data_IF_485492580950
#
_entry.id   IF_485492580950
#
_cell.length_a   1.000
_cell.length_b   1.000
_cell.length_c   1.000
_cell.angle_alpha   90.00
_cell.angle_beta   90.00
_cell.angle_gamma   90.00
#
_symmetry.space_group_name_H-M   'P 1'
#
loop_
_entity.id
_entity.type
_entity.pdbx_description
1 polymer ?
#
# COMPACT_ATOMS: atom_id res chain seq x y z
N UNK A 1 -8.54 3.36 -1.12
CA UNK A 1 -8.68 2.11 -0.55
C UNK A 1 -7.40 1.10 -1.04
N UNK A 2 -6.39 1.46 0.60
CA UNK A 2 -4.92 0.14 -0.22
C UNK A 2 -5.73 -1.19 0.81
N UNK A 3 -5.61 -2.26 0.46
CA UNK A 3 -5.54 -3.21 1.44
C UNK A 3 -3.97 -4.29 1.27
N UNK A 4 -3.26 -4.87 1.88
CA UNK A 4 -2.55 -5.83 1.54
C UNK A 4 -2.65 -7.15 2.84
N UNK A 5 -2.61 -8.17 1.98
CA UNK A 5 -2.53 -9.68 2.62
C UNK A 5 -1.75 -10.38 2.80
N UNK A 6 -1.28 -11.39 3.48
CA UNK A 6 -0.57 -12.77 3.63
C UNK A 6 0.86 -11.97 3.54
N UNK A 7 1.32 -10.59 4.19
CA UNK A 7 2.72 -10.12 4.46
C UNK A 7 3.31 -10.45 5.70
N UNK A 8 2.47 -11.34 6.20
CA UNK A 8 3.91 -11.95 7.29
C UNK A 8 3.77 -13.26 7.05
N UNK A 9 4.47 -13.69 8.07
CA UNK A 9 4.90 -15.19 8.62
C UNK A 9 4.64 -16.12 7.57
N UNK A 10 4.76 -16.04 6.37
CA UNK A 10 4.40 -17.37 5.26
C UNK A 10 6.42 -17.87 4.10
N UNK A 11 6.98 -17.75 4.91
CA UNK A 11 8.11 -17.86 4.21
C UNK A 11 8.86 -19.45 4.57
N UNK A 12 8.74 -20.40 3.88
CA UNK A 12 9.78 -21.09 3.56
C UNK A 12 10.77 -20.37 2.45
N UNK A 13 12.04 -21.07 2.31
CA UNK A 13 13.35 -20.04 2.59
C UNK A 13 13.29 -19.65 0.93
N UNK A 14 13.42 -18.43 1.05
CA UNK A 14 13.14 -17.73 -0.22
C UNK A 14 11.87 -16.20 -0.41
N UNK A 15 10.65 -16.69 0.52
CA UNK A 15 9.84 -15.69 0.92
C UNK A 15 9.58 -14.33 1.32
N UNK A 16 10.46 -14.57 2.41
CA UNK A 16 10.97 -13.54 3.34
C UNK A 16 11.32 -12.11 2.99
N UNK A 17 12.08 -11.96 1.97
CA UNK A 17 11.98 -10.73 1.58
C UNK A 17 11.16 -9.91 0.70
N UNK A 18 10.55 -10.92 -0.16
CA UNK A 18 8.87 -10.04 -0.68
C UNK A 18 7.70 -9.53 0.19
N UNK A 19 8.18 -10.37 1.25
CA UNK A 19 7.02 -10.02 2.32
C UNK A 19 7.52 -8.89 3.15
N UNK A 20 8.40 -8.89 3.31
CA UNK A 20 9.78 -7.63 3.67
C UNK A 20 9.64 -6.00 2.84
N UNK A 21 9.32 -6.39 1.94
CA UNK A 21 9.53 -5.36 0.41
C UNK A 21 8.25 -4.90 0.46
N UNK A 22 6.86 -5.73 0.60
CA UNK A 22 5.57 -5.41 0.54
C UNK A 22 4.93 -4.67 1.57
N UNK A 23 6.12 -5.67 3.18
CA UNK A 23 5.70 -4.44 4.59
C UNK A 23 6.37 -2.77 4.51
N UNK A 24 7.33 -3.00 4.18
CA UNK A 24 8.20 -1.81 3.92
C UNK A 24 7.31 -0.78 2.91
N UNK A 25 6.86 -0.91 1.71
CA UNK A 25 6.16 0.09 0.70
C UNK A 25 4.94 0.02 1.43
N UNK A 26 3.96 -0.57 1.89
CA UNK A 26 2.42 -0.13 2.33
C UNK A 26 2.20 0.33 3.70
N UNK A 27 3.49 0.23 4.69
CA UNK A 27 3.81 1.09 5.82
C UNK A 27 4.69 2.25 5.22
N UNK A 28 5.72 2.34 4.68
CA UNK A 28 5.55 3.82 3.84
C UNK A 28 4.56 4.57 3.25
N UNK A 29 3.79 4.02 2.61
CA UNK A 29 2.57 4.51 2.01
C UNK A 29 1.46 5.14 3.13
N UNK A 30 1.21 4.43 4.21
CA UNK A 30 0.39 4.90 5.23
C UNK A 30 1.23 5.82 6.33
N UNK A 31 2.13 5.72 6.29
CA UNK A 31 2.73 6.81 7.52
C UNK A 31 2.80 8.26 6.50
N UNK A 32 3.32 8.07 4.91
CA UNK A 32 3.65 9.28 4.49
C UNK A 32 2.13 9.88 3.72
N UNK A 33 1.30 9.07 3.87
CA UNK A 33 0.05 10.03 3.96
C UNK A 33 -0.84 10.70 4.54
N UNK A 34 0.00 10.05 5.58
CA UNK A 34 -0.40 10.78 7.12
C UNK A 34 0.64 11.78 7.45
N UNK A 35 1.81 11.79 7.20
CA UNK A 35 2.87 12.49 7.63
C UNK A 35 3.28 13.77 6.71
N UNK A 36 3.02 13.43 5.27
CA UNK A 36 3.46 14.31 4.17
C UNK A 36 2.58 15.18 3.73
N UNK A 37 1.11 14.43 3.48
CA UNK A 37 -0.12 14.61 2.76
C UNK A 37 -0.59 15.49 3.78
N UNK A 38 -0.36 14.77 4.86
CA UNK A 38 -1.36 15.58 5.75
C UNK A 38 -2.72 15.37 5.78
N UNK A 39 -3.22 14.04 5.45
CA UNK A 39 -4.48 13.25 5.11
C UNK A 39 -4.84 12.31 6.15
N UNK A 40 -6.04 12.25 7.15
CA UNK A 40 -6.21 11.47 7.90
C UNK A 40 -6.50 9.99 7.10
N UNK A 41 -6.51 8.82 7.91
CA UNK A 41 -6.52 7.73 7.61
C UNK A 41 -7.53 7.16 8.79
N UNK A 42 -8.42 5.70 8.14
CA UNK A 42 -8.41 5.09 8.69
C UNK A 42 -7.54 3.57 8.89
N UNK A 43 -6.93 3.06 9.51
CA UNK A 43 -5.92 2.03 9.55
C UNK A 43 -6.05 0.72 10.38
N UNK A 44 -6.14 -0.05 9.32
CA UNK A 44 -6.92 -1.89 10.03
C UNK A 44 -5.67 -2.61 10.06
N UNK A 45 -4.36 -2.50 11.18
CA UNK A 45 -3.46 -3.45 10.57
C UNK A 45 -3.23 -4.66 11.86
N UNK A 46 -2.56 -5.77 11.42
CA UNK A 46 -2.52 -6.68 12.01
C UNK A 46 -1.40 -7.69 11.81
N UNK A 47 -1.16 -8.81 12.47
CA UNK A 47 -0.17 -9.69 11.72
C UNK A 47 -0.73 -10.50 10.45
N UNK A 48 0.02 -9.99 9.01
CA UNK A 48 -0.21 -10.66 7.94
C UNK A 48 -1.42 -9.26 7.36
N UNK A 49 -2.13 -8.55 7.52
CA UNK A 49 -2.99 -7.98 7.02
C UNK A 49 -2.53 -6.61 7.33
N UNK A 50 -3.02 -5.68 6.53
CA UNK A 50 -3.01 -4.17 6.64
C UNK A 50 -4.16 -3.39 5.64
N UNK A 51 -4.79 -2.45 5.80
CA UNK A 51 -5.54 -1.98 5.12
C UNK A 51 -5.40 -0.54 5.38
N UNK A 52 -5.72 0.47 4.67
CA UNK A 52 -5.69 1.92 4.95
C UNK A 52 -6.93 2.21 3.96
N UNK A 53 -7.72 3.34 4.55
CA UNK A 53 -9.12 4.35 4.14
C UNK A 53 -8.53 5.33 4.47
N UNK A 54 -8.43 6.14 2.93
CA UNK A 54 -8.01 7.31 3.02
C UNK A 54 -9.31 8.28 2.88
N UNK A 55 -9.31 9.11 4.04
CA UNK A 55 -10.17 10.23 4.48
C UNK A 55 -10.18 11.47 3.33
N UNK A 56 -10.53 11.99 2.14
CA UNK A 56 -10.46 12.91 1.15
C UNK A 56 -10.85 14.36 1.75
N UNK A 57 -12.71 13.84 2.44
CA UNK A 57 -12.69 15.28 3.09
C UNK A 57 -13.12 16.57 2.06
N UNK A 58 -12.83 18.04 2.70
CA UNK A 58 -12.40 18.56 1.71
C UNK A 58 -10.89 19.14 2.08
N UNK A 59 -10.00 17.79 1.11
CA UNK A 59 -8.56 17.64 1.44
C UNK A 59 -8.44 18.86 0.01
N UNK A 60 -7.39 19.78 0.34
CA UNK A 60 -7.07 20.73 -0.69
C UNK A 60 -6.20 19.88 -2.14
N UNK A 61 -6.43 20.83 -3.40
CA UNK A 61 -5.76 20.21 -4.29
C UNK A 61 -4.21 19.62 -4.28
N UNK A 62 -3.18 20.51 -3.36
CA UNK A 62 -1.94 20.44 -3.31
C UNK A 62 -2.31 19.01 -2.28
N UNK A 63 -2.85 18.45 -1.00
CA UNK A 63 -2.45 17.47 -0.48
C UNK A 63 -3.49 15.95 -1.61
N UNK A 64 -4.02 15.93 -2.70
CA UNK A 64 -4.61 15.42 -3.63
C UNK A 64 -3.15 14.90 -4.70
N UNK A 65 -2.55 15.99 -4.93
CA UNK A 65 -1.11 15.99 -5.93
C UNK A 65 -0.39 14.85 -5.45
N UNK A 66 0.13 15.72 -3.73
CA UNK A 66 1.03 14.59 -3.02
C UNK A 66 0.46 13.07 -3.11
N UNK A 67 -0.71 12.67 -2.32
CA UNK A 67 -1.83 11.48 -2.70
C UNK A 67 -1.23 10.72 -3.23
N UNK A 68 -1.74 11.31 -4.80
CA UNK A 68 -1.47 10.63 -5.71
C UNK A 68 0.10 10.06 -6.44
N UNK A 69 0.87 11.33 -6.13
CA UNK A 69 2.63 10.95 -6.06
C UNK A 69 2.77 9.52 -5.53
N UNK A 70 2.19 9.37 -3.99
CA UNK A 70 2.87 8.93 -3.21
C UNK A 70 2.02 7.42 -3.08
N UNK A 71 0.46 7.45 -3.64
CA UNK A 71 0.14 6.15 -4.42
C UNK A 71 0.68 5.99 -5.82
N UNK A 72 1.07 6.19 -6.62
CA UNK A 72 1.70 5.85 -8.10
C UNK A 72 2.71 5.29 -7.37
N UNK A 73 3.52 6.12 -6.73
CA UNK A 73 5.08 5.50 -6.37
C UNK A 73 4.89 3.95 -5.50
N UNK A 74 3.91 3.55 -4.36
CA UNK A 74 3.57 2.52 -3.97
C UNK A 74 3.39 1.46 -5.14
N UNK A 75 2.59 2.00 -6.37
CA UNK A 75 1.90 1.14 -7.17
C UNK A 75 3.20 0.49 -8.16
N UNK A 76 3.90 1.46 -8.23
CA UNK A 76 5.16 0.94 -8.84
C UNK A 76 5.91 0.33 -7.86
N UNK A 77 5.96 -0.12 -7.09
CA UNK A 77 6.80 -0.46 -5.88
C UNK A 77 6.44 -2.20 -6.12
N UNK A 78 4.63 -2.18 -6.14
CA UNK A 78 4.22 -3.02 -6.12
C UNK A 78 4.65 -3.71 -7.50
N UNK A 79 4.29 -3.08 -8.21
CA UNK A 79 4.45 -4.33 -9.89
C UNK A 79 5.62 -4.77 -9.67
N UNK A 80 6.97 -3.58 -9.76
CA UNK A 80 8.32 -4.08 -9.87
C UNK A 80 8.59 -5.53 -8.85
N UNK A 81 7.80 -5.62 -7.92
CA UNK A 81 7.74 -6.96 -6.75
C UNK A 81 7.06 -7.55 -7.70
N UNK A 82 6.00 -7.68 -8.36
CA UNK A 82 5.55 -8.58 -8.88
C UNK A 82 5.73 -9.06 -9.91
N UNK A 83 6.66 -7.91 -10.93
CA UNK A 83 7.39 -8.31 -11.85
C UNK A 83 8.45 -9.37 -11.59
N UNK A 84 8.87 -9.36 -10.28
CA UNK A 84 10.53 -10.23 -10.45
C UNK A 84 9.81 -11.77 -8.93
N UNK A 85 8.73 -11.50 -8.56
CA UNK A 85 8.13 -12.62 -7.91
C UNK A 85 7.02 -12.44 -8.10
N UNK A 86 6.60 -13.14 -9.58
CA UNK A 86 5.17 -13.22 -10.31
C UNK A 86 4.38 -14.00 -9.24
N UNK A 87 4.47 -15.33 -8.84
CA UNK A 87 3.77 -16.37 -8.00
C UNK A 87 4.03 -16.16 -6.63
N UNK A 88 4.58 -15.11 -6.26
CA UNK A 88 4.40 -14.82 -4.83
C UNK A 88 3.33 -13.75 -4.28
N UNK A 89 2.61 -13.13 -5.01
CA UNK A 89 2.36 -11.68 -5.40
C UNK A 89 1.13 -11.91 -6.14
N UNK A 90 -0.13 -11.17 -5.83
CA UNK A 90 -1.36 -10.74 -6.74
C UNK A 90 -1.38 -9.53 -6.46
N UNK A 91 -1.90 -8.61 -7.19
CA UNK A 91 -2.35 -7.73 -7.35
C UNK A 91 -3.60 -7.08 -8.08
N UNK A 92 -4.81 -6.41 -7.66
CA UNK A 92 -6.08 -6.20 -7.68
C UNK A 92 -6.52 -5.13 -7.73
N UNK A 93 -6.66 -4.43 -8.67
CA UNK A 93 -7.37 -2.70 -9.55
C UNK A 93 -8.79 -2.84 -9.33
N UNK A 94 -9.56 -2.27 -8.05
CA UNK A 94 -10.82 -2.48 -8.16
C UNK A 94 -11.33 -0.95 -8.73
N UNK A 95 -12.28 -0.63 -9.25
CA UNK A 95 -13.06 1.08 -9.49
C UNK A 95 -14.15 0.35 -9.18
N UNK A 96 -14.57 1.71 -8.00
CA UNK A 96 -15.90 1.40 -7.92
C UNK A 96 -16.88 2.38 -8.63
N UNK A 97 -17.49 2.08 -10.17
CA UNK A 97 -18.17 2.65 -10.41
C UNK A 97 -19.04 4.40 -9.28
N UNK A 98 -18.93 5.28 -9.32
CA UNK A 98 -19.44 5.97 -8.63
C UNK A 98 -20.85 6.64 -9.66
#
# INVERSE_FOLDING_TARGET
MVQVEGHAGAGVKGNDPVCAAVSVLAGTLVIGISRIAGIPQKVDQREGFLRTEIELGESLPEKLEILFTMLNFFIIGILEIKRTADEALTVIFESNEI
#
